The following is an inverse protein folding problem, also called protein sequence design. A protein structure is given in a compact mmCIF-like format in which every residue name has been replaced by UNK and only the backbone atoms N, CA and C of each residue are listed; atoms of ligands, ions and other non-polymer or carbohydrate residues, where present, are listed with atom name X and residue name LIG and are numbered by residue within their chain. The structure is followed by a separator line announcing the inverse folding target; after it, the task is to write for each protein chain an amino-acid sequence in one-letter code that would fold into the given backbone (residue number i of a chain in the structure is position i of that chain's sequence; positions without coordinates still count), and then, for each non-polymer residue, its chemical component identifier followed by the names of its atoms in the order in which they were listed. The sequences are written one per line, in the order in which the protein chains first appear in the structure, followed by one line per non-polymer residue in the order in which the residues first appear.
data_IF_094316235454
#
_entry.id   IF_094316235454
#
_cell.length_a   1.000
_cell.length_b   1.000
_cell.length_c   1.000
_cell.angle_alpha   90.00
_cell.angle_beta   90.00
_cell.angle_gamma   90.00
#
_symmetry.space_group_name_H-M   'P 1'
#
loop_
_entity.id
_entity.type
_entity.pdbx_description
1 polymer ?
#
# COMPACT_ATOMS: atom_id res chain seq x y z
N UNK A 1 -3.94 -23.96 -2.69
CA UNK A 1 -3.26 -23.69 -1.64
C UNK A 1 -1.98 -23.12 -2.41
N UNK A 2 -2.56 -21.73 -2.80
CA UNK A 2 -0.60 -20.65 -2.64
C UNK A 2 -1.03 -19.48 -1.88
N UNK A 3 0.10 -19.44 -0.54
CA UNK A 3 -0.37 -18.16 -0.07
C UNK A 3 0.82 -17.18 -1.10
N UNK A 4 0.56 -16.28 -1.31
CA UNK A 4 1.68 -15.70 -2.19
C UNK A 4 2.05 -14.31 -1.10
N UNK A 5 3.80 -14.62 -0.69
CA UNK A 5 4.12 -13.64 0.56
C UNK A 5 5.43 -12.57 0.09
N UNK A 6 4.70 -11.85 -0.69
CA UNK A 6 5.50 -11.04 -0.91
C UNK A 6 6.73 -10.53 -1.68
N UNK A 7 6.33 -10.28 -2.71
CA UNK A 7 7.75 -9.96 -4.18
C UNK A 7 7.89 -8.79 -3.26
N UNK A 8 9.27 -8.28 -4.10
CA UNK A 8 10.40 -7.18 -3.46
C UNK A 8 9.43 -5.74 -3.13
N UNK A 9 9.99 -5.31 -2.04
CA UNK A 9 9.35 -3.86 -1.29
C UNK A 9 10.54 -2.57 -1.97
N UNK A 10 11.00 -3.28 -3.33
CA UNK A 10 12.04 -2.26 -4.06
C UNK A 10 13.45 -3.17 -4.34
N UNK A 11 13.88 -3.45 -5.21
CA UNK A 11 14.48 -2.66 -6.28
C UNK A 11 14.13 -3.63 -7.88
N UNK A 12 13.78 -2.44 -9.28
CA UNK A 12 13.46 -2.88 -10.28
C UNK A 12 15.55 -1.87 -11.15
N UNK A 13 16.17 -2.81 -11.46
CA UNK A 13 17.03 -2.29 -12.72
C UNK A 13 16.29 -2.40 -13.97
N UNK A 14 16.26 -1.82 -14.73
CA UNK A 14 15.71 -2.59 -16.15
C UNK A 14 16.70 -2.81 -17.12
N UNK A 15 16.64 -3.71 -17.52
CA UNK A 15 17.78 -4.52 -18.96
C UNK A 15 18.97 -3.99 -19.17
N UNK A 16 19.43 -4.41 -18.06
CA UNK A 16 21.28 -5.09 -18.60
C UNK A 16 21.17 -5.36 -19.67
N UNK A 17 20.91 -4.93 -20.79
CA UNK A 17 20.83 -5.26 -22.30
C UNK A 17 21.61 -6.94 -22.53
N UNK A 18 20.90 -7.75 -22.59
CA UNK A 18 20.98 -9.09 -22.98
C UNK A 18 20.64 -10.21 -22.35
N UNK A 19 20.33 -10.49 -21.54
CA UNK A 19 19.74 -11.37 -20.77
C UNK A 19 18.34 -11.62 -20.25
N UNK A 20 17.64 -12.18 -20.74
CA UNK A 20 15.86 -12.89 -21.05
C UNK A 20 15.31 -13.19 -20.09
N UNK A 21 16.49 -13.93 -19.23
CA UNK A 21 15.96 -15.15 -18.31
C UNK A 21 15.77 -13.91 -16.95
N UNK A 22 15.81 -12.87 -16.69
CA UNK A 22 15.37 -12.37 -15.59
C UNK A 22 13.82 -12.20 -15.73
N UNK A 23 12.95 -12.42 -14.96
CA UNK A 23 11.07 -12.39 -15.23
C UNK A 23 11.26 -10.84 -14.33
N UNK A 24 10.64 -10.14 -15.07
CA UNK A 24 10.47 -8.75 -14.32
C UNK A 24 9.37 -8.63 -12.88
N UNK A 25 9.84 -9.17 -11.96
CA UNK A 25 8.35 -9.25 -11.10
C UNK A 25 8.17 -7.57 -11.04
N UNK A 26 6.95 -7.40 -11.15
CA UNK A 26 6.32 -5.93 -10.95
C UNK A 26 6.14 -5.61 -9.32
N UNK A 27 6.90 -4.83 -9.36
CA UNK A 27 7.31 -4.21 -7.56
C UNK A 27 5.92 -3.18 -7.73
N UNK A 28 5.68 -2.89 -5.84
CA UNK A 28 4.98 -2.04 -5.39
C UNK A 28 4.35 -1.13 -6.57
N UNK A 29 3.16 -0.92 -6.61
CA UNK A 29 2.88 0.02 -7.43
C UNK A 29 2.66 1.58 -6.68
N UNK A 30 2.55 2.62 -7.51
CA UNK A 30 2.72 3.78 -6.46
C UNK A 30 1.77 3.86 -5.23
N UNK A 31 1.09 3.83 -5.79
CA UNK A 31 -0.51 3.20 -5.08
C UNK A 31 -0.11 2.84 -3.64
N UNK A 32 0.13 1.55 -4.16
CA UNK A 32 0.84 1.09 -2.94
C UNK A 32 1.46 1.25 -1.60
N UNK A 33 2.46 1.64 -2.39
CA UNK A 33 3.61 3.13 -1.60
C UNK A 33 2.80 4.40 -0.91
N UNK A 34 1.79 4.49 -1.72
CA UNK A 34 1.21 5.62 -0.83
C UNK A 34 0.41 5.24 0.41
N UNK A 35 -0.37 4.22 0.19
CA UNK A 35 -1.07 3.65 1.16
C UNK A 35 -0.46 3.13 1.93
N UNK A 36 0.77 2.63 2.23
CA UNK A 36 2.05 2.22 3.39
C UNK A 36 2.20 3.32 3.53
N UNK A 37 2.32 4.39 3.60
CA UNK A 37 2.13 5.86 4.12
C UNK A 37 1.41 5.95 4.84
N UNK A 38 0.05 5.95 4.39
CA UNK A 38 -0.89 6.55 5.38
C UNK A 38 -1.52 5.56 6.16
N UNK A 39 -0.97 4.19 5.96
CA UNK A 39 -1.95 3.11 6.73
C UNK A 39 -0.97 3.66 8.57
N UNK A 40 0.07 4.00 8.82
CA UNK A 40 0.34 4.46 10.27
C UNK A 40 -0.79 5.23 10.87
N UNK A 41 -0.85 6.48 10.29
CA UNK A 41 -1.79 7.62 10.62
C UNK A 41 -3.19 7.13 10.35
N UNK A 42 -3.87 6.00 9.53
CA UNK A 42 -5.58 5.78 9.47
C UNK A 42 -5.33 5.06 11.29
N UNK A 43 -4.18 4.01 11.07
CA UNK A 43 -4.85 3.42 12.01
C UNK A 43 -4.46 3.93 13.90
N UNK A 44 -3.74 5.13 13.97
CA UNK A 44 -3.92 6.24 15.18
C UNK A 44 -4.55 6.73 14.88
N UNK A 45 -5.35 7.00 14.08
CA UNK A 45 -6.72 7.80 14.12
C UNK A 45 -7.95 6.51 14.41
N UNK A 46 -7.87 5.46 14.19
CA UNK A 46 -8.71 4.16 14.97
C UNK A 46 -8.27 4.23 16.10
N UNK A 47 -7.39 4.11 16.55
CA UNK A 47 -6.96 3.96 18.47
C UNK A 47 -7.16 5.01 18.90
N UNK A 48 -7.66 6.28 18.43
CA UNK A 48 -8.51 7.40 18.98
C UNK A 48 -9.74 7.19 19.28
N UNK A 49 -10.74 6.41 18.04
CA UNK A 49 -11.88 5.97 18.27
C UNK A 49 -12.19 5.10 19.18
N UNK A 50 -11.32 3.79 19.33
CA UNK A 50 -11.37 2.39 19.80
C UNK A 50 -11.45 2.93 21.37
N UNK A 51 -10.25 3.75 21.43
CA UNK A 51 -10.43 4.73 22.82
C UNK A 51 -11.69 4.61 23.75
N UNK A 52 -12.62 5.24 22.92
CA UNK A 52 -14.12 5.60 23.69
C UNK A 52 -15.04 4.72 23.19
N UNK A 53 -14.63 4.23 22.18
CA UNK A 53 -16.00 3.46 21.56
C UNK A 53 -15.71 1.87 21.38
N UNK A 54 -14.58 1.15 21.92
CA UNK A 54 -14.44 -0.23 22.26
C UNK A 54 -13.93 -0.40 20.61
N UNK A 55 -13.43 -1.45 20.84
CA UNK A 55 -12.75 -2.01 19.32
C UNK A 55 -13.71 -2.73 18.63
N UNK A 56 -13.98 -2.06 17.16
CA UNK A 56 -14.78 -2.96 16.44
C UNK A 56 -14.10 -3.85 15.65
N UNK A 57 -15.09 -4.97 15.44
CA UNK A 57 -14.85 -6.39 14.14
C UNK A 57 -14.63 -5.69 12.56
N UNK A 58 -14.17 -6.11 12.22
CA UNK A 58 -13.58 -5.63 10.85
C UNK A 58 -12.01 -4.42 10.75
N UNK A 59 -12.01 -3.71 11.85
CA UNK A 59 -11.20 -2.73 12.02
C UNK A 59 -9.95 -2.23 10.99
N UNK A 60 -9.41 -4.04 10.63
CA UNK A 60 -8.05 -3.68 9.76
C UNK A 60 -8.67 -3.46 8.25
N UNK A 61 -10.19 -3.69 7.83
CA UNK A 61 -10.58 -3.96 6.81
C UNK A 61 -11.05 -2.17 6.50
N UNK A 62 -11.10 -1.07 7.29
CA UNK A 62 -11.39 -0.35 7.67
C UNK A 62 -9.97 1.02 7.49
N UNK A 63 -9.31 0.58 8.46
CA UNK A 63 -8.20 1.40 8.35
C UNK A 63 -7.37 1.18 6.87
N UNK A 64 -7.15 -0.23 6.01
CA UNK A 64 -6.74 -0.18 4.94
C UNK A 64 -7.74 0.24 3.92
N UNK A 65 -8.56 0.42 3.58
CA UNK A 65 -9.62 1.17 2.93
C UNK A 65 -9.19 2.87 3.08
N UNK A 66 -8.87 2.90 4.26
CA UNK A 66 -8.35 4.72 4.29
C UNK A 66 -7.19 5.05 4.17
N UNK A 67 -6.34 4.13 4.08
CA UNK A 67 -5.02 4.21 3.55
C UNK A 67 -4.95 3.88 1.76
N UNK A 68 -5.52 3.24 1.64
CA UNK A 68 -5.53 3.10 -0.20
C UNK A 68 -6.67 4.46 -0.72
N UNK A 69 -7.77 5.29 0.09
CA UNK A 69 -8.29 6.39 -0.42
C UNK A 69 -7.58 7.20 0.05
N UNK A 70 -6.41 7.18 0.53
CA UNK A 70 -5.22 8.29 0.18
C UNK A 70 -4.65 8.38 -0.64
N UNK A 71 -3.82 7.01 -0.58
CA UNK A 71 -3.26 7.04 -1.60
C UNK A 71 -4.09 7.39 -3.11
N UNK A 72 -5.26 7.29 -3.54
CA UNK A 72 -6.23 7.55 -4.48
C UNK A 72 -6.51 9.37 -4.91
N UNK A 73 -6.05 9.56 -3.63
CA UNK A 73 -6.41 10.93 -3.33
C UNK A 73 -5.10 11.92 -3.54
N UNK A 74 -3.98 10.94 -3.47
CA UNK A 74 -2.22 11.67 -3.85
C UNK A 74 -2.03 11.70 -5.13
N UNK A 75 -2.75 10.71 -6.02
CA UNK A 75 -2.66 10.19 -7.38
C UNK A 75 -3.33 11.48 -7.83
N UNK A 76 -4.72 11.32 -7.55
CA UNK A 76 -5.61 12.43 -8.19
C UNK A 76 -4.99 13.82 -8.41
N UNK A 77 -4.35 14.21 -7.27
CA UNK A 77 -3.20 15.56 -6.88
C UNK A 77 -2.52 15.83 -8.16
N UNK A 78 -1.72 14.80 -7.91
CA UNK A 78 -0.62 14.44 -8.95
C UNK A 78 -0.96 14.48 -10.36
N UNK A 79 -2.38 13.85 -10.82
CA UNK A 79 -2.89 14.18 -12.78
C UNK A 79 -3.34 15.63 -12.60
N UNK A 80 -3.70 16.73 -11.51
CA UNK A 80 -4.17 17.52 -11.88
C UNK A 80 -3.32 18.51 -11.84
N UNK A 81 -1.67 18.58 -11.46
CA UNK A 81 -0.93 19.45 -11.28
C UNK A 81 0.03 19.51 -12.81
#
# INVERSE_FOLDING_TARGET
MSKHTGGPAFPELGNVGYNSEWQNESGMTLRDYFASKALGLCYADYLNYAAENGVQEGWRDGVAKDAYLMADAMLKAREGA
#
